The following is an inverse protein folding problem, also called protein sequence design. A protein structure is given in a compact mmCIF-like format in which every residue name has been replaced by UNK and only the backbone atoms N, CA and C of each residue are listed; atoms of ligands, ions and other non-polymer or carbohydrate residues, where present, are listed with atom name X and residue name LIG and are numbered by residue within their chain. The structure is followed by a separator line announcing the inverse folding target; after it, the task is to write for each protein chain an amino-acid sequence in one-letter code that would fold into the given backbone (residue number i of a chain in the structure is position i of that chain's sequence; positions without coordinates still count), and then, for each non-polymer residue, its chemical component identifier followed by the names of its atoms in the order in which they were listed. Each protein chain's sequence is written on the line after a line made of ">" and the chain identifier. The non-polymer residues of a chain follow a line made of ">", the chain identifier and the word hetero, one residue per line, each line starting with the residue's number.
data_IF_166266307001
#
_entry.id   IF_166266307001
#
_cell.length_a   1.000
_cell.length_b   1.000
_cell.length_c   1.000
_cell.angle_alpha   90.00
_cell.angle_beta   90.00
_cell.angle_gamma   90.00
#
_symmetry.space_group_name_H-M   'P 1'
#
loop_
_entity.id
_entity.type
_entity.pdbx_description
1 polymer ?
#
# COMPACT_ATOMS: atom_id res chain seq x y z
N UNK A 1 -90.16 49.03 -9.04
CA UNK A 1 -88.60 48.79 -8.30
C UNK A 1 -88.46 47.77 -8.32
N UNK A 2 -87.52 47.20 -8.44
CA UNK A 2 -85.95 45.83 -8.59
C UNK A 2 -86.81 44.57 -8.44
N UNK A 3 -85.54 43.63 -9.12
CA UNK A 3 -84.31 43.70 -9.52
C UNK A 3 -84.21 42.78 -10.75
N UNK A 4 -83.13 43.58 -11.67
CA UNK A 4 -82.74 42.57 -12.98
C UNK A 4 -81.83 41.42 -12.15
N UNK A 5 -82.30 40.14 -12.67
CA UNK A 5 -81.26 39.14 -12.32
C UNK A 5 -80.39 38.91 -13.37
N UNK A 6 -78.99 39.33 -12.89
CA UNK A 6 -77.74 38.90 -13.04
C UNK A 6 -77.34 37.29 -12.93
N UNK A 7 -77.70 36.34 -14.43
CA UNK A 7 -76.98 34.98 -13.92
C UNK A 7 -75.78 35.36 -14.15
N UNK A 8 -74.54 35.30 -13.38
CA UNK A 8 -73.21 34.14 -13.63
C UNK A 8 -73.18 33.55 -14.36
N UNK A 9 -72.53 33.84 -15.51
CA UNK A 9 -72.10 32.79 -16.81
C UNK A 9 -70.58 31.86 -15.80
N UNK A 10 -70.90 31.12 -14.71
CA UNK A 10 -69.98 30.49 -14.59
C UNK A 10 -69.20 29.31 -15.37
N UNK A 11 -68.41 29.89 -16.60
CA UNK A 11 -67.61 29.12 -17.58
C UNK A 11 -66.09 28.57 -16.25
N UNK A 12 -66.92 27.50 -15.54
CA UNK A 12 -65.19 27.33 -14.56
C UNK A 12 -64.79 26.19 -15.78
N UNK A 13 -63.51 26.99 -16.40
CA UNK A 13 -62.80 25.98 -17.41
C UNK A 13 -61.98 25.24 -16.06
N UNK A 14 -62.62 23.93 -15.98
CA UNK A 14 -61.60 22.85 -14.61
C UNK A 14 -60.22 22.39 -15.57
N UNK A 15 -59.37 23.32 -15.48
CA UNK A 15 -57.91 23.04 -15.92
C UNK A 15 -57.42 21.53 -15.23
N UNK A 16 -56.73 21.22 -15.63
CA UNK A 16 -56.33 19.67 -14.91
C UNK A 16 -55.45 19.67 -13.36
N UNK A 17 -56.65 18.90 -12.55
CA UNK A 17 -55.55 18.73 -10.75
C UNK A 17 -54.13 18.00 -11.20
N UNK A 18 -53.35 19.34 -10.52
CA UNK A 18 -52.23 19.06 -10.51
C UNK A 18 -51.11 17.99 -9.90
N UNK A 19 -52.44 17.53 -8.90
CA UNK A 19 -52.04 16.31 -8.33
C UNK A 19 -52.59 14.89 -9.14
N UNK A 20 -53.14 15.26 -10.32
CA UNK A 20 -53.78 14.36 -11.71
C UNK A 20 -52.00 14.24 -12.25
N UNK A 21 -51.60 15.23 -12.40
CA UNK A 21 -50.60 15.60 -13.35
C UNK A 21 -48.97 14.84 -12.72
N UNK A 22 -48.78 14.66 -11.56
CA UNK A 22 -48.09 14.56 -10.41
C UNK A 22 -48.50 12.74 -10.73
N UNK A 23 -49.45 12.10 -10.53
CA UNK A 23 -49.43 10.89 -10.95
C UNK A 23 -49.05 10.73 -12.26
N UNK A 24 -49.46 10.90 -12.98
CA UNK A 24 -49.30 9.90 -14.27
C UNK A 24 -47.41 10.34 -14.64
N UNK A 25 -47.31 11.62 -14.46
CA UNK A 25 -45.68 11.53 -14.42
C UNK A 25 -44.98 10.26 -13.70
N UNK A 26 -45.41 10.33 -11.96
CA UNK A 26 -44.44 9.30 -11.87
C UNK A 26 -45.28 7.61 -11.85
N UNK A 27 -46.43 7.43 -12.65
CA UNK A 27 -46.80 5.83 -13.08
C UNK A 27 -45.93 5.82 -14.04
N UNK A 28 -46.07 6.63 -15.43
CA UNK A 28 -45.55 6.66 -16.21
C UNK A 28 -44.08 6.33 -16.18
N UNK A 29 -43.30 7.06 -15.02
CA UNK A 29 -42.00 7.01 -15.01
C UNK A 29 -41.47 5.76 -14.60
N UNK A 30 -42.21 5.50 -13.39
CA UNK A 30 -42.09 4.09 -12.66
C UNK A 30 -42.53 2.79 -13.56
N UNK A 31 -43.42 2.82 -14.64
CA UNK A 31 -43.28 1.72 -16.20
C UNK A 31 -42.52 1.81 -16.85
N UNK A 32 -42.09 2.94 -17.21
CA UNK A 32 -40.39 3.37 -17.95
C UNK A 32 -39.46 2.54 -17.17
N UNK A 33 -39.33 2.82 -15.77
CA UNK A 33 -38.12 2.29 -15.08
C UNK A 33 -38.24 0.59 -15.19
N UNK A 34 -39.32 0.27 -14.96
CA UNK A 34 -39.50 -1.28 -15.06
C UNK A 34 -39.40 -1.93 -16.35
N UNK A 35 -39.78 -1.13 -17.42
CA UNK A 35 -39.61 -1.56 -18.73
C UNK A 35 -38.02 -1.50 -18.86
N UNK A 36 -37.24 -0.81 -18.55
CA UNK A 36 -35.71 -0.66 -18.97
C UNK A 36 -34.96 -1.87 -17.84
N UNK A 37 -35.17 -1.59 -16.31
CA UNK A 37 -35.06 -2.68 -16.00
C UNK A 37 -35.30 -4.35 -16.61
N UNK A 38 -36.41 -4.76 -16.93
CA UNK A 38 -36.69 -6.13 -18.03
C UNK A 38 -35.81 -6.41 -18.75
N UNK A 39 -35.94 -4.95 -19.69
CA UNK A 39 -34.92 -4.86 -20.87
C UNK A 39 -33.23 -5.34 -20.29
N UNK A 40 -32.39 -4.81 -19.35
CA UNK A 40 -31.29 -5.24 -19.00
C UNK A 40 -31.34 -6.45 -18.40
N UNK A 41 -32.23 -7.05 -17.33
CA UNK A 41 -32.07 -8.36 -17.11
C UNK A 41 -32.33 -9.12 -18.22
N UNK A 42 -33.15 -9.10 -19.18
CA UNK A 42 -33.13 -9.80 -20.27
C UNK A 42 -32.37 -9.73 -21.39
N UNK A 43 -31.66 -9.07 -21.30
CA UNK A 43 -30.62 -8.59 -22.06
C UNK A 43 -29.03 -9.53 -21.35
N UNK A 44 -28.85 -9.29 -20.07
CA UNK A 44 -28.01 -9.75 -19.21
C UNK A 44 -27.92 -11.69 -19.50
N UNK A 45 -29.15 -11.89 -19.01
CA UNK A 45 -29.85 -13.78 -19.07
C UNK A 45 -29.32 -13.96 -20.61
N UNK A 46 -30.05 -13.14 -21.62
CA UNK A 46 -29.55 -13.99 -23.18
C UNK A 46 -27.95 -14.31 -23.13
N UNK A 47 -27.41 -12.60 -22.81
CA UNK A 47 -26.01 -12.84 -22.91
C UNK A 47 -25.39 -14.45 -22.10
N UNK A 48 -26.15 -14.26 -20.88
CA UNK A 48 -25.73 -15.60 -20.00
C UNK A 48 -25.98 -16.57 -20.62
N UNK A 49 -26.70 -17.08 -21.27
CA UNK A 49 -27.40 -18.44 -22.38
C UNK A 49 -26.57 -18.38 -23.64
N UNK A 50 -26.48 -17.54 -24.06
CA UNK A 50 -25.30 -17.47 -25.43
C UNK A 50 -24.13 -18.35 -24.41
N UNK A 51 -23.32 -17.44 -23.78
CA UNK A 51 -21.91 -17.98 -22.53
C UNK A 51 -22.06 -19.48 -22.67
N UNK A 52 -23.05 -19.51 -21.96
CA UNK A 52 -23.84 -21.13 -21.07
C UNK A 52 -23.58 -22.02 -22.50
N UNK A 53 -23.79 -22.09 -23.44
CA UNK A 53 -24.21 -22.50 -25.00
C UNK A 53 -22.59 -22.77 -25.42
N UNK A 54 -21.81 -21.85 -25.03
CA UNK A 54 -20.73 -21.80 -25.69
C UNK A 54 -19.49 -22.58 -25.01
N UNK A 55 -19.97 -22.47 -23.66
CA UNK A 55 -18.67 -22.98 -22.66
C UNK A 55 -19.37 -24.45 -22.41
N UNK A 56 -20.56 -24.80 -22.72
CA UNK A 56 -21.14 -26.18 -22.96
C UNK A 56 -20.37 -26.43 -24.05
N UNK A 57 -20.63 -26.34 -25.04
CA UNK A 57 -19.78 -26.62 -26.60
C UNK A 57 -18.33 -26.62 -26.32
N UNK A 58 -17.72 -26.16 -25.63
CA UNK A 58 -16.10 -25.94 -25.56
C UNK A 58 -16.07 -27.25 -24.74
N UNK A 59 -16.46 -27.40 -23.42
CA UNK A 59 -16.54 -28.60 -22.71
C UNK A 59 -16.78 -29.48 -23.22
N UNK A 60 -17.93 -29.93 -24.07
CA UNK A 60 -18.07 -30.97 -25.36
C UNK A 60 -16.95 -31.42 -26.58
N UNK A 61 -16.74 -30.28 -26.57
CA UNK A 61 -15.47 -30.88 -27.77
C UNK A 61 -14.13 -30.85 -27.24
N UNK A 62 -13.74 -30.81 -25.49
CA UNK A 62 -12.67 -31.06 -24.88
C UNK A 62 -12.28 -32.84 -24.71
N UNK A 63 -11.22 -33.35 -25.52
CA UNK A 63 -10.79 -34.59 -25.21
C UNK A 63 -10.49 -34.49 -23.63
N UNK A 64 -10.80 -35.54 -22.98
CA UNK A 64 -10.26 -36.35 -21.58
C UNK A 64 -8.78 -36.03 -21.71
N UNK A 65 -8.10 -35.69 -20.61
CA UNK A 65 -6.74 -35.37 -20.44
C UNK A 65 -6.38 -36.78 -20.36
N UNK A 66 -5.43 -37.27 -21.81
CA UNK A 66 -4.89 -38.40 -21.50
C UNK A 66 -3.73 -38.99 -20.37
N UNK A 67 -3.20 -38.15 -19.83
CA UNK A 67 -2.45 -37.95 -18.45
C UNK A 67 -3.02 -38.81 -17.44
N UNK A 68 -1.70 -39.35 -16.64
CA UNK A 68 -2.55 -39.77 -14.97
C UNK A 68 -2.83 -38.15 -14.46
N UNK A 69 -3.88 -37.97 -13.50
CA UNK A 69 -3.74 -36.97 -12.58
C UNK A 69 -3.05 -36.80 -11.55
N UNK A 70 -2.58 -35.34 -11.50
CA UNK A 70 -1.28 -34.91 -10.82
C UNK A 70 0.23 -35.27 -11.52
N UNK A 71 0.29 -36.28 -12.70
CA UNK A 71 1.14 -35.95 -13.02
C UNK A 71 1.86 -34.26 -13.80
N UNK A 72 3.31 -34.34 -14.04
CA UNK A 72 3.52 -33.07 -15.00
C UNK A 72 2.80 -32.52 -15.94
N UNK A 73 2.83 -33.60 -16.96
CA UNK A 73 1.87 -33.62 -18.08
C UNK A 73 0.55 -33.31 -18.02
N UNK A 74 -0.26 -33.63 -17.23
CA UNK A 74 -1.26 -33.83 -16.95
C UNK A 74 -1.67 -32.21 -16.60
N UNK A 75 -0.60 -31.39 -15.63
CA UNK A 75 -0.80 -30.04 -15.40
C UNK A 75 -0.62 -29.26 -16.34
N UNK A 76 0.25 -29.87 -17.53
CA UNK A 76 0.85 -28.74 -18.84
C UNK A 76 -0.47 -28.96 -19.28
N UNK A 77 -1.06 -30.06 -19.60
CA UNK A 77 -2.36 -30.68 -20.79
C UNK A 77 -3.26 -29.38 -20.44
N UNK A 78 -3.23 -29.56 -18.69
CA UNK A 78 -4.65 -28.46 -18.41
C UNK A 78 -4.57 -27.22 -18.69
N UNK A 79 -3.21 -26.91 -18.56
CA UNK A 79 -2.76 -25.33 -18.48
C UNK A 79 -2.84 -25.32 -19.97
N UNK A 80 -2.51 -25.79 -20.79
CA UNK A 80 -2.60 -25.51 -22.32
C UNK A 80 -4.05 -25.69 -22.69
N UNK A 81 -5.25 -26.30 -22.06
CA UNK A 81 -6.32 -25.78 -22.40
C UNK A 81 -7.13 -25.10 -21.59
N UNK A 82 -6.52 -23.93 -20.97
CA UNK A 82 -6.97 -22.79 -20.13
C UNK A 82 -7.49 -21.78 -20.82
N UNK A 83 -8.42 -21.43 -21.25
CA UNK A 83 -8.42 -20.00 -21.98
C UNK A 83 -7.91 -18.55 -21.97
N UNK A 84 -7.16 -18.42 -22.59
CA UNK A 84 -6.48 -17.17 -22.53
C UNK A 84 -7.07 -16.17 -21.42
N UNK A 85 -7.91 -15.86 -21.56
CA UNK A 85 -8.64 -14.87 -21.17
C UNK A 85 -8.95 -15.12 -19.51
N UNK A 86 -8.75 -16.54 -18.97
CA UNK A 86 -8.87 -16.91 -17.60
C UNK A 86 -7.38 -17.15 -17.30
N UNK A 87 -6.20 -17.57 -18.08
CA UNK A 87 -4.69 -17.36 -17.59
C UNK A 87 -4.42 -15.90 -17.47
N UNK A 88 -5.12 -14.73 -17.96
CA UNK A 88 -5.14 -13.22 -18.32
C UNK A 88 -5.82 -13.17 -16.99
N UNK A 89 -7.21 -13.53 -16.13
CA UNK A 89 -7.71 -13.42 -15.08
C UNK A 89 -7.26 -13.49 -13.65
N UNK A 90 -6.55 -14.61 -13.80
CA UNK A 90 -5.06 -15.43 -12.88
C UNK A 90 -4.05 -14.28 -12.50
N UNK A 91 -3.49 -14.12 -13.66
CA UNK A 91 -2.54 -13.03 -14.16
C UNK A 91 -2.85 -12.12 -13.39
N UNK A 92 -3.68 -11.32 -13.49
CA UNK A 92 -4.22 -9.67 -12.73
C UNK A 92 -4.37 -10.09 -11.96
N UNK A 93 -5.00 -11.50 -11.25
CA UNK A 93 -5.40 -11.70 -9.73
C UNK A 93 -3.64 -11.58 -8.88
N UNK A 94 -2.99 -11.98 -9.29
CA UNK A 94 -1.60 -12.85 -8.93
C UNK A 94 -0.91 -11.32 -8.64
N UNK A 95 -0.76 -10.37 -9.66
CA UNK A 95 -0.24 -8.66 -9.62
C UNK A 95 -1.03 -7.88 -8.66
N UNK A 96 -2.63 -8.14 -8.40
CA UNK A 96 -3.33 -7.67 -7.53
C UNK A 96 -2.87 -8.08 -6.00
N UNK A 97 -2.53 -8.81 -5.77
CA UNK A 97 -1.81 -9.85 -4.59
C UNK A 97 -0.74 -9.04 -4.03
N UNK A 98 0.31 -9.13 -5.26
CA UNK A 98 1.47 -8.40 -5.01
C UNK A 98 1.77 -7.14 -4.69
N UNK A 99 0.18 -6.65 -5.65
CA UNK A 99 0.33 -5.06 -5.16
C UNK A 99 0.13 -4.69 -4.21
N UNK A 100 -1.15 -5.51 -3.77
CA UNK A 100 -1.83 -4.89 -2.35
C UNK A 100 -0.71 -5.51 -1.19
N UNK A 101 0.23 -6.76 -1.51
CA UNK A 101 1.32 -6.42 -0.38
C UNK A 101 2.52 -5.39 -0.87
N UNK A 102 2.67 -5.16 -1.59
CA UNK A 102 3.77 -3.91 -1.63
C UNK A 102 3.31 -2.59 -0.61
N UNK A 103 1.66 -2.57 -1.06
CA UNK A 103 1.02 -1.61 -0.66
C UNK A 103 1.47 -1.62 1.13
N UNK A 104 0.84 -2.53 1.45
CA UNK A 104 1.45 -3.08 2.81
C UNK A 104 2.86 -3.24 3.53
N UNK A 105 3.88 -3.17 2.40
CA UNK A 105 5.18 -2.85 3.08
C UNK A 105 5.26 -1.50 2.89
N UNK A 106 4.72 -0.85 1.85
CA UNK A 106 5.09 0.48 1.89
C UNK A 106 4.46 1.47 3.42
N UNK A 107 3.49 1.05 3.87
CA UNK A 107 2.98 1.87 4.57
C UNK A 107 3.42 1.27 6.11
N UNK A 108 4.61 0.15 6.32
CA UNK A 108 4.75 0.15 7.09
C UNK A 108 6.33 0.51 7.75
N UNK A 109 6.76 0.74 6.44
CA UNK A 109 8.04 1.51 5.88
C UNK A 109 7.70 2.62 6.43
N UNK A 110 6.51 3.68 6.11
CA UNK A 110 6.39 4.93 6.15
C UNK A 110 6.20 5.16 7.81
N UNK A 111 5.66 3.93 8.52
CA UNK A 111 5.38 4.39 9.89
C UNK A 111 6.70 4.15 10.56
N UNK A 112 7.78 3.02 10.26
CA UNK A 112 9.08 3.25 10.59
C UNK A 112 9.82 4.50 10.78
N UNK A 113 9.63 5.25 9.50
CA UNK A 113 10.50 6.70 9.10
C UNK A 113 9.49 7.16 10.58
N UNK A 114 8.14 7.43 10.45
CA UNK A 114 7.34 8.63 11.49
C UNK A 114 8.35 8.14 12.96
N UNK A 115 8.35 7.39 13.43
CA UNK A 115 9.17 6.43 14.56
C UNK A 115 10.14 7.23 14.61
N UNK A 116 11.21 6.90 13.49
CA UNK A 116 12.56 7.49 13.22
C UNK A 116 13.07 8.67 13.37
N UNK A 117 11.83 9.51 12.73
CA UNK A 117 11.33 11.52 12.65
C UNK A 117 11.29 11.30 14.72
N UNK A 118 10.51 10.70 15.20
CA UNK A 118 9.69 11.63 16.42
C UNK A 118 11.25 10.84 17.64
N UNK A 119 11.79 9.73 17.44
CA UNK A 119 13.32 9.89 18.04
C UNK A 119 13.90 10.60 17.61
N UNK A 120 14.11 10.83 16.58
CA UNK A 120 15.36 11.72 16.43
C UNK A 120 14.82 13.40 17.40
N UNK A 121 13.50 13.76 17.03
CA UNK A 121 13.48 14.63 17.23
C UNK A 121 13.39 14.62 19.14
N UNK A 122 13.41 13.49 19.31
CA UNK A 122 13.38 13.43 21.11
C UNK A 122 14.80 13.55 21.53
N UNK A 123 15.88 13.15 20.55
CA UNK A 123 17.39 13.04 21.05
C UNK A 123 17.76 14.49 20.66
N UNK A 124 17.13 15.06 19.72
CA UNK A 124 17.59 16.48 19.21
C UNK A 124 17.25 17.77 20.45
N UNK A 125 15.97 17.22 21.48
CA UNK A 125 15.42 18.22 22.38
C UNK A 125 16.13 17.60 23.35
N UNK A 126 16.67 16.48 24.04
CA UNK A 126 17.59 15.73 24.88
C UNK A 126 19.21 16.17 24.92
N UNK A 127 19.36 16.54 23.76
CA UNK A 127 20.87 16.86 23.06
C UNK A 127 21.34 18.31 23.40
N UNK A 128 19.38 19.68 23.38
CA UNK A 128 19.49 20.97 23.25
C UNK A 128 19.58 20.77 25.28
N UNK A 129 18.76 20.44 25.48
CA UNK A 129 18.73 20.62 27.37
C UNK A 129 20.63 20.05 27.95
N UNK A 130 20.77 18.62 27.60
CA UNK A 130 21.92 18.21 28.10
C UNK A 130 23.27 19.36 27.72
N UNK A 131 22.81 20.47 26.43
CA UNK A 131 23.72 21.48 26.08
C UNK A 131 23.65 22.75 26.77
N UNK A 132 22.32 23.36 27.43
CA UNK A 132 22.00 24.16 27.94
C UNK A 132 22.32 23.65 29.55
N UNK A 133 22.47 21.99 30.00
CA UNK A 133 22.83 21.76 31.60
C UNK A 133 24.60 21.60 31.48
N UNK A 134 25.11 21.56 30.13
CA UNK A 134 26.45 21.33 30.17
C UNK A 134 26.53 23.33 30.13
N UNK A 135 26.56 24.18 30.59
CA UNK A 135 26.55 25.21 30.34
C UNK A 135 27.85 25.80 30.98
N UNK A 136 29.24 26.05 29.78
CA UNK A 136 30.49 26.07 30.32
C UNK A 136 30.96 26.61 31.59
N UNK A 137 30.43 26.20 32.66
CA UNK A 137 31.58 26.33 33.79
C UNK A 137 32.29 25.29 33.76
N UNK A 138 32.93 25.25 33.01
CA UNK A 138 34.67 24.82 32.56
C UNK A 138 35.32 26.12 32.78
N UNK A 139 35.37 25.87 34.22
CA UNK A 139 36.28 27.04 34.89
C UNK A 139 37.14 27.18 33.80
N UNK A 140 37.40 28.67 33.54
CA UNK A 140 38.04 28.89 31.94
C UNK A 140 39.40 28.18 32.68
N UNK A 141 40.14 29.19 33.65
CA UNK A 141 40.77 28.12 34.65
C UNK A 141 41.64 26.76 34.22
N UNK A 142 41.07 26.05 33.98
CA UNK A 142 41.02 24.53 34.48
C UNK A 142 41.01 24.05 32.95
N UNK A 143 40.30 24.72 31.82
CA UNK A 143 40.77 24.52 30.24
C UNK A 143 41.84 25.45 29.96
N UNK A 144 42.05 26.29 30.67
CA UNK A 144 43.89 26.96 30.15
C UNK A 144 45.14 26.03 31.05
N UNK A 145 44.54 25.85 32.28
CA UNK A 145 45.74 24.74 32.89
C UNK A 145 45.84 23.69 32.10
N UNK A 146 44.63 23.15 31.69
CA UNK A 146 44.98 21.44 30.60
C UNK A 146 45.93 21.95 28.86
N UNK A 147 45.57 23.12 28.80
CA UNK A 147 45.68 23.49 27.55
C UNK A 147 47.48 24.06 27.73
N UNK A 148 47.69 24.77 29.01
CA UNK A 148 48.90 24.87 29.42
C UNK A 148 49.93 23.47 29.41
N UNK A 149 49.61 22.47 30.61
CA UNK A 149 49.92 21.27 30.64
C UNK A 149 50.13 20.59 29.32
N UNK A 150 49.55 20.52 28.12
CA UNK A 150 49.47 19.83 26.82
C UNK A 150 50.79 20.56 25.99
N UNK A 151 50.82 21.82 26.22
CA UNK A 151 52.35 21.97 25.52
C UNK A 151 53.39 22.16 26.27
N UNK A 152 53.23 21.74 27.44
CA UNK A 152 54.98 21.64 28.02
C UNK A 152 55.41 20.40 27.35
N UNK A 153 56.64 20.52 26.67
CA UNK A 153 57.81 19.55 26.01
C UNK A 153 57.82 19.01 27.17
N UNK A 154 57.61 17.50 27.13
CA UNK A 154 58.48 16.49 27.70
C UNK A 154 59.63 16.40 28.37
N UNK A 155 59.65 17.03 29.18
CA UNK A 155 61.33 17.00 29.75
C UNK A 155 61.40 15.76 30.26
N UNK A 156 62.08 14.98 28.89
CA UNK A 156 62.48 13.22 28.99
C UNK A 156 63.89 13.86 30.21
N UNK A 157 63.36 13.40 31.70
CA UNK A 157 64.46 12.73 32.87
C UNK A 157 65.87 12.26 32.30
N UNK A 158 66.52 12.66 31.35
CA UNK A 158 68.08 12.03 31.27
C UNK A 158 68.25 10.71 31.89
N UNK A 159 67.37 9.68 31.48
CA UNK A 159 67.81 8.41 32.45
C UNK A 159 68.77 8.12 32.04
N UNK A 160 70.00 8.03 33.28
CA UNK A 160 71.24 7.10 33.29
C UNK A 160 71.50 6.35 32.08
N UNK A 161 72.55 6.95 31.25
CA UNK A 161 73.38 5.54 30.88
C UNK A 161 74.58 5.23 31.74
N UNK A 162 73.56 4.15 31.58
CA UNK A 162 74.72 2.82 32.31
C UNK A 162 73.57 1.54 31.78
N UNK A 163 73.72 1.12 30.49
CA UNK A 163 74.75 -0.33 30.52
C UNK A 163 73.87 -1.49 31.05
N UNK A 164 74.03 -2.38 29.96
CA UNK A 164 74.16 -3.53 29.91
C UNK A 164 74.22 -4.41 27.97
N UNK A 165 74.66 -5.31 28.10
CA UNK A 165 75.40 -5.64 26.98
C UNK A 165 74.40 -6.68 26.22
N UNK A 166 74.62 -6.54 24.96
CA UNK A 166 74.30 -7.78 24.10
C UNK A 166 74.50 -9.18 24.82
N UNK A 167 73.31 -9.75 24.78
CA UNK A 167 73.20 -11.65 24.35
C UNK A 167 72.75 -11.88 23.20
N UNK A 168 73.02 -12.30 22.28
CA UNK A 168 72.84 -13.00 21.62
C UNK A 168 71.90 -14.16 21.61
N UNK A 169 70.84 -14.91 21.07
CA UNK A 169 70.90 -16.10 20.66
C UNK A 169 70.08 -16.55 19.25
N UNK A 170 70.21 -16.92 18.34
CA UNK A 170 69.53 -17.29 17.25
C UNK A 170 68.89 -18.58 16.86
N UNK A 171 68.00 -18.87 16.15
CA UNK A 171 67.68 -20.45 16.05
C UNK A 171 65.56 -20.46 16.44
N UNK A 172 65.26 -20.78 14.94
CA UNK A 172 64.71 -22.03 14.36
C UNK A 172 63.71 -22.64 15.26
N UNK A 173 62.87 -23.13 14.55
CA UNK A 173 62.17 -23.61 13.60
C UNK A 173 60.35 -23.69 14.12
N UNK A 174 59.37 -23.49 13.02
CA UNK A 174 59.04 -24.28 11.74
C UNK A 174 57.42 -25.28 12.63
N UNK A 175 56.74 -24.67 11.98
CA UNK A 175 55.55 -25.60 11.80
C UNK A 175 54.19 -25.01 11.84
N UNK A 176 53.40 -25.16 11.18
CA UNK A 176 52.78 -25.99 10.01
C UNK A 176 51.65 -27.12 10.90
N UNK A 177 50.38 -26.86 10.50
CA UNK A 177 49.24 -27.59 10.39
C UNK A 177 48.45 -28.12 11.79
N UNK A 178 47.54 -27.64 12.32
CA UNK A 178 46.07 -28.08 11.69
C UNK A 178 45.11 -27.26 11.85
#
# INVERSE_FOLDING_TARGET
>A
MSPIQVTPTSAHATGPDPWRIVAIVFITSFILSLLASGAVIFYLNRKRTRLEAIVNGLHRMRAPNPHPFGSNAWRDYELSNIPNSALDALRIADLEAQNNLLGQRAEALEGLVHLCEERNKLLHRQNAELRLESDPVLDEEVMRRVLQELHMPIQRAESNSQGFERQEVAGMDGDSKE
#
